data_IF_984851635285
#
_entry.id   IF_984851635285
#
_cell.length_a   1.000
_cell.length_b   1.000
_cell.length_c   1.000
_cell.angle_alpha   90.00
_cell.angle_beta   90.00
_cell.angle_gamma   90.00
#
_symmetry.space_group_name_H-M   'P 1'
#
loop_
_entity.id
_entity.type
_entity.pdbx_description
1 polymer ?
#
# COMPACT_ATOMS: atom_id res chain seq x y z
N UNK A 1 45.54 10.76 17.42
CA UNK A 1 45.47 8.96 16.83
C UNK A 1 44.74 9.38 15.66
N UNK A 2 45.06 9.89 14.29
CA UNK A 2 43.90 9.95 13.27
C UNK A 2 45.50 9.38 12.09
N UNK A 3 46.54 9.11 12.38
CA UNK A 3 47.59 8.69 11.32
C UNK A 3 47.61 7.28 11.06
N UNK A 4 46.25 6.46 11.89
CA UNK A 4 46.56 4.54 11.33
C UNK A 4 45.43 4.35 10.27
N UNK A 5 44.75 4.67 9.79
CA UNK A 5 43.81 4.47 8.52
C UNK A 5 44.43 4.54 7.16
N UNK A 6 45.43 5.79 7.27
CA UNK A 6 45.58 5.79 5.65
C UNK A 6 47.00 5.30 5.36
N UNK A 7 47.68 4.67 6.25
CA UNK A 7 48.82 3.98 6.22
C UNK A 7 48.62 2.04 5.71
N UNK A 8 47.53 1.65 5.58
CA UNK A 8 46.80 0.39 5.43
C UNK A 8 46.21 0.44 3.73
N UNK A 9 46.02 1.38 3.55
CA UNK A 9 45.55 1.57 1.81
C UNK A 9 46.61 1.85 1.11
N UNK A 10 47.61 2.40 1.13
CA UNK A 10 48.81 2.41 0.66
C UNK A 10 49.86 1.54 0.10
N UNK A 11 49.67 0.40 0.81
CA UNK A 11 50.80 -0.45 0.52
C UNK A 11 49.84 -1.73 -0.63
N UNK A 12 49.39 -1.53 -1.18
CA UNK A 12 49.09 -2.96 -1.81
C UNK A 12 48.46 -2.79 -3.47
N UNK A 13 49.69 -2.04 -3.94
CA UNK A 13 49.55 -1.23 -5.19
C UNK A 13 50.23 -0.72 -6.14
N UNK A 14 51.94 -0.91 -5.57
CA UNK A 14 52.86 -0.74 -6.32
C UNK A 14 53.78 -1.73 -6.03
N UNK A 15 53.77 -2.99 -6.95
CA UNK A 15 55.64 -3.51 -7.79
C UNK A 15 55.32 -3.51 -9.31
N UNK A 16 56.17 -2.63 -9.79
CA UNK A 16 56.45 -2.60 -11.18
C UNK A 16 56.72 -4.28 -12.15
N UNK A 17 56.09 -3.66 -12.81
CA UNK A 17 56.96 -4.15 -14.58
C UNK A 17 56.00 -3.98 -15.40
N UNK A 18 56.47 -2.99 -16.01
CA UNK A 18 56.62 -2.63 -17.96
C UNK A 18 56.07 -3.59 -18.37
N UNK A 19 54.91 -3.56 -19.32
CA UNK A 19 54.89 -4.10 -20.62
C UNK A 19 53.93 -3.47 -21.46
N UNK A 20 54.36 -2.47 -22.84
CA UNK A 20 53.29 -1.46 -23.88
C UNK A 20 52.74 -2.60 -24.65
N UNK A 21 51.10 -2.83 -24.24
CA UNK A 21 50.11 -2.99 -25.09
C UNK A 21 49.15 -2.27 -25.23
N UNK A 22 48.86 -1.69 -26.08
CA UNK A 22 47.50 -0.59 -26.14
C UNK A 22 46.44 -1.16 -25.65
N UNK A 23 45.60 -0.44 -25.14
CA UNK A 23 44.04 -0.85 -24.68
C UNK A 23 43.53 -1.36 -26.03
N UNK A 24 42.62 -3.02 -26.19
CA UNK A 24 41.71 -2.83 -26.94
C UNK A 24 40.59 -1.88 -27.09
N UNK A 25 39.83 -2.03 -28.56
CA UNK A 25 39.03 -1.35 -28.74
C UNK A 25 37.55 -1.31 -27.82
N UNK A 26 36.67 -0.67 -27.08
CA UNK A 26 36.24 -0.63 -26.08
C UNK A 26 34.39 -1.66 -27.22
N UNK A 27 34.65 -2.65 -26.40
CA UNK A 27 33.22 -3.69 -27.09
C UNK A 27 32.28 -3.25 -27.09
N UNK A 28 31.74 -2.51 -27.56
CA UNK A 28 30.50 -2.24 -27.80
C UNK A 28 29.31 -2.86 -27.45
N UNK A 29 28.89 -2.92 -26.28
CA UNK A 29 27.91 -3.96 -25.80
C UNK A 29 26.37 -3.70 -26.44
N UNK A 30 25.91 -4.69 -26.99
CA UNK A 30 24.69 -4.41 -27.98
C UNK A 30 23.53 -3.93 -26.95
N UNK A 31 23.38 -2.82 -26.70
CA UNK A 31 22.15 -2.77 -25.66
C UNK A 31 20.73 -3.22 -26.52
N UNK A 32 20.39 -3.05 -27.90
CA UNK A 32 19.28 -3.63 -28.60
C UNK A 32 18.91 -4.83 -28.51
N UNK A 33 19.30 -6.04 -27.94
CA UNK A 33 18.70 -7.09 -27.71
C UNK A 33 17.40 -7.36 -26.48
N UNK A 34 18.09 -6.92 -25.09
CA UNK A 34 16.77 -6.94 -24.42
C UNK A 34 15.32 -6.16 -23.97
N UNK A 35 15.34 -5.23 -24.52
CA UNK A 35 14.14 -4.31 -25.44
C UNK A 35 13.03 -4.96 -25.85
N UNK A 36 14.17 -5.67 -26.98
CA UNK A 36 13.38 -6.03 -28.56
C UNK A 36 12.69 -7.67 -27.68
N UNK A 37 13.90 -8.08 -26.94
CA UNK A 37 13.45 -9.69 -26.15
C UNK A 37 12.00 -9.30 -25.02
N UNK A 38 11.88 -8.36 -24.46
CA UNK A 38 10.75 -8.05 -24.05
C UNK A 38 9.88 -7.48 -24.42
N UNK A 39 9.79 -6.85 -25.71
CA UNK A 39 8.67 -6.74 -26.37
C UNK A 39 7.83 -7.97 -26.89
N UNK A 40 8.92 -9.18 -27.73
CA UNK A 40 8.53 -10.37 -28.16
C UNK A 40 7.69 -10.81 -26.95
N UNK A 41 8.29 -10.78 -25.59
CA UNK A 41 7.12 -11.79 -24.70
C UNK A 41 6.26 -11.01 -24.40
N UNK A 42 6.26 -9.71 -24.16
CA UNK A 42 5.07 -8.94 -24.19
C UNK A 42 3.58 -9.43 -25.21
N UNK A 43 4.35 -9.53 -26.35
CA UNK A 43 3.28 -9.92 -27.68
C UNK A 43 2.60 -11.24 -27.14
N UNK A 44 4.16 -12.12 -27.33
CA UNK A 44 3.31 -13.69 -26.59
C UNK A 44 2.44 -13.91 -25.92
N UNK A 45 2.82 -13.08 -24.68
CA UNK A 45 1.60 -13.30 -23.59
C UNK A 45 0.49 -12.27 -24.05
N UNK A 46 0.56 -11.47 -24.99
CA UNK A 46 -0.83 -11.00 -25.36
C UNK A 46 -1.34 -11.31 -26.35
N UNK A 47 -1.04 -12.35 -27.05
CA UNK A 47 -1.59 -13.32 -27.82
C UNK A 47 -1.84 -15.12 -27.65
N UNK A 48 -1.79 -14.53 -26.10
CA UNK A 48 -2.15 -16.21 -25.79
C UNK A 48 -3.28 -16.70 -24.80
N UNK A 49 -4.07 -17.55 -25.54
CA UNK A 49 -5.43 -18.18 -25.05
C UNK A 49 -5.74 -17.50 -23.48
N UNK A 50 -5.01 -17.85 -22.60
CA UNK A 50 -5.46 -17.13 -21.14
C UNK A 50 -5.64 -15.98 -20.78
N UNK A 51 -4.91 -15.14 -21.79
CA UNK A 51 -4.54 -13.95 -21.43
C UNK A 51 -6.09 -13.10 -21.58
N UNK A 52 -6.96 -13.40 -21.96
CA UNK A 52 -8.18 -12.36 -21.56
C UNK A 52 -8.94 -13.00 -20.11
N UNK A 53 -8.53 -14.27 -19.74
CA UNK A 53 -9.13 -15.08 -18.36
C UNK A 53 -8.31 -14.21 -17.52
N UNK A 54 -6.90 -14.25 -17.46
CA UNK A 54 -5.55 -13.02 -16.65
C UNK A 54 -6.08 -11.77 -16.30
N UNK A 55 -6.29 -11.12 -17.43
CA UNK A 55 -6.86 -9.60 -17.37
C UNK A 55 -8.12 -9.48 -16.31
N UNK A 56 -9.17 -10.13 -17.12
CA UNK A 56 -10.11 -10.43 -16.22
C UNK A 56 -10.25 -11.02 -14.96
N UNK A 57 -9.31 -11.34 -13.93
CA UNK A 57 -8.82 -11.83 -13.04
C UNK A 57 -7.95 -10.94 -12.17
N UNK A 58 -7.00 -10.44 -13.21
CA UNK A 58 -6.65 -8.65 -12.50
C UNK A 58 -7.28 -7.44 -12.59
N UNK A 59 -7.89 -7.26 -13.30
CA UNK A 59 -9.62 -6.54 -13.08
C UNK A 59 -10.20 -6.38 -11.70
N UNK A 60 -10.51 -7.75 -11.56
CA UNK A 60 -11.18 -8.68 -10.21
C UNK A 60 -10.71 -8.45 -9.18
N UNK A 61 -9.39 -8.52 -8.85
CA UNK A 61 -8.30 -7.71 -7.79
C UNK A 61 -8.40 -6.45 -7.83
N UNK A 62 -8.57 -5.65 -8.56
CA UNK A 62 -8.27 -3.75 -8.64
C UNK A 62 -9.43 -3.02 -8.45
N UNK A 63 -10.87 -4.46 -8.43
CA UNK A 63 -12.50 -4.19 -8.13
C UNK A 63 -12.48 -3.98 -6.67
N UNK A 64 -11.78 -4.71 -6.01
CA UNK A 64 -12.25 -5.28 -4.38
C UNK A 64 -11.66 -3.79 -3.95
N UNK A 65 -12.51 -2.96 -3.14
CA UNK A 65 -12.48 -2.19 -2.70
C UNK A 65 -12.28 -0.56 -2.77
N UNK A 66 -12.56 -0.91 -4.40
CA UNK A 66 -12.59 0.16 -5.20
C UNK A 66 -13.65 1.06 -5.21
N UNK A 67 -13.49 3.02 -5.57
CA UNK A 67 -15.03 3.34 -6.01
C UNK A 67 -15.78 3.02 -7.12
N UNK A 68 -16.72 3.21 -6.58
CA UNK A 68 -17.46 3.16 -8.06
C UNK A 68 -17.41 3.77 -9.26
N UNK A 69 -16.92 4.77 -9.22
CA UNK A 69 -16.53 5.53 -10.16
C UNK A 69 -15.01 4.63 -11.22
N UNK A 70 -14.20 4.20 -10.68
CA UNK A 70 -13.01 3.36 -10.78
C UNK A 70 -13.53 1.80 -11.15
N UNK A 71 -14.57 1.55 -10.65
CA UNK A 71 -15.59 -0.34 -10.99
C UNK A 71 -15.86 -0.16 -12.09
N UNK A 72 -16.37 1.16 -12.68
CA UNK A 72 -17.46 1.13 -13.24
C UNK A 72 -16.19 1.28 -14.79
N UNK A 73 -15.36 2.25 -14.66
CA UNK A 73 -14.19 2.34 -15.42
C UNK A 73 -13.53 0.83 -15.60
N UNK A 74 -13.74 0.05 -15.04
CA UNK A 74 -12.81 -1.47 -15.09
C UNK A 74 -13.46 -2.45 -15.41
N UNK A 75 -15.70 -2.06 -15.00
CA UNK A 75 -16.08 -2.77 -15.90
C UNK A 75 -16.18 -2.88 -17.74
N UNK A 76 -16.14 -1.35 -17.99
CA UNK A 76 -15.85 -1.05 -19.28
C UNK A 76 -14.71 -1.57 -19.73
N UNK A 77 -13.59 -1.77 -19.41
CA UNK A 77 -12.68 -2.85 -19.61
C UNK A 77 -12.72 -3.93 -20.08
N UNK A 78 -13.57 -4.71 -18.94
CA UNK A 78 -13.78 -5.95 -18.65
C UNK A 78 -14.65 -6.10 -20.28
N UNK A 79 -15.41 -5.53 -20.69
CA UNK A 79 -16.52 -5.70 -21.59
C UNK A 79 -15.76 -5.15 -22.95
N UNK A 80 -15.18 -4.33 -22.97
CA UNK A 80 -14.22 -4.42 -24.23
C UNK A 80 -13.49 -5.80 -24.56
N UNK A 81 -12.65 -6.60 -23.58
CA UNK A 81 -11.91 -7.75 -23.88
C UNK A 81 -13.01 -9.15 -23.70
N UNK A 82 -14.14 -8.60 -23.66
CA UNK A 82 -15.12 -9.50 -23.53
C UNK A 82 -15.71 -10.68 -24.88
N UNK A 83 -15.31 -9.53 -25.68
CA UNK A 83 -15.74 -9.79 -27.21
C UNK A 83 -14.50 -11.14 -27.75
N UNK A 84 -13.62 -11.07 -27.27
CA UNK A 84 -12.60 -12.03 -27.68
C UNK A 84 -12.74 -13.70 -27.05
N UNK A 85 -13.65 -13.51 -25.89
CA UNK A 85 -14.21 -14.91 -25.01
C UNK A 85 -15.31 -15.68 -25.49
N UNK A 86 -15.82 -14.97 -26.48
CA UNK A 86 -16.97 -15.63 -27.23
C UNK A 86 -16.08 -16.56 -28.50
N UNK A 87 -15.43 -16.83 -28.36
CA UNK A 87 -14.84 -18.01 -28.98
C UNK A 87 -14.96 -19.26 -28.74
N UNK A 88 -16.21 -19.68 -28.25
CA UNK A 88 -16.65 -21.20 -28.15
C UNK A 88 -15.88 -22.04 -27.58
N UNK A 89 -15.99 -22.85 -26.81
CA UNK A 89 -15.11 -23.74 -25.97
C UNK A 89 -15.34 -25.07 -26.62
N UNK A 90 -15.66 -25.27 -28.08
CA UNK A 90 -15.34 -26.31 -28.88
C UNK A 90 -14.69 -25.83 -29.86
N UNK A 91 -13.36 -25.48 -30.58
CA UNK A 91 -12.78 -25.26 -31.58
C UNK A 91 -11.11 -25.42 -30.97
N UNK A 92 -10.37 -25.93 -30.77
CA UNK A 92 -9.14 -26.31 -31.07
C UNK A 92 -8.33 -25.25 -29.97
N UNK A 93 -8.45 -25.73 -28.79
CA UNK A 93 -7.30 -24.89 -27.71
C UNK A 93 -6.08 -25.88 -28.02
N UNK A 94 -6.04 -27.35 -29.18
CA UNK A 94 -4.75 -27.82 -28.60
C UNK A 94 -3.97 -27.37 -29.69
N UNK A 95 -3.73 -26.45 -30.73
CA UNK A 95 -2.65 -25.66 -31.53
C UNK A 95 -2.22 -25.28 -30.93
N UNK A 96 -2.32 -24.62 -30.12
CA UNK A 96 -1.63 -23.28 -29.61
C UNK A 96 -1.14 -23.56 -27.93
N UNK A 97 -1.73 -24.03 -26.70
CA UNK A 97 -1.22 -24.55 -25.59
C UNK A 97 -0.72 -25.55 -25.72
N UNK A 98 1.06 -25.62 -25.36
CA UNK A 98 1.66 -26.77 -25.87
C UNK A 98 2.85 -26.33 -26.77
N UNK A 99 2.45 -24.81 -27.27
CA UNK A 99 3.71 -24.64 -28.27
C UNK A 99 4.22 -23.25 -27.20
N UNK A 100 4.80 -23.04 -26.08
CA UNK A 100 5.49 -22.60 -25.43
C UNK A 100 5.01 -23.37 -23.76
N UNK A 101 5.35 -24.61 -23.37
CA UNK A 101 5.09 -24.81 -22.06
C UNK A 101 4.97 -24.30 -20.83
N UNK A 102 6.13 -23.29 -20.77
CA UNK A 102 6.59 -22.66 -19.57
C UNK A 102 5.98 -21.43 -19.52
N UNK A 103 5.54 -21.00 -20.41
CA UNK A 103 4.55 -19.94 -20.72
C UNK A 103 3.21 -20.07 -20.55
N UNK A 104 2.53 -21.34 -20.89
CA UNK A 104 1.34 -22.04 -20.58
C UNK A 104 1.15 -22.21 -18.68
N UNK A 105 2.42 -22.84 -18.47
CA UNK A 105 2.50 -22.88 -16.55
C UNK A 105 2.62 -21.57 -16.18
N UNK A 106 3.45 -20.59 -16.48
CA UNK A 106 3.49 -19.21 -15.92
C UNK A 106 2.34 -18.66 -16.32
N UNK A 107 1.28 -18.89 -17.40
CA UNK A 107 0.03 -17.88 -17.42
C UNK A 107 -1.30 -18.65 -16.55
N UNK A 108 -0.81 -20.03 -16.27
CA UNK A 108 -1.96 -20.68 -15.40
C UNK A 108 -1.75 -20.34 -14.08
N UNK A 109 -0.31 -21.00 -13.68
CA UNK A 109 0.18 -20.35 -12.59
C UNK A 109 -0.31 -19.06 -11.48
N UNK A 110 0.14 -17.55 -12.49
CA UNK A 110 -0.57 -16.54 -12.33
C UNK A 110 -1.86 -16.42 -12.24
N UNK A 111 -2.54 -16.86 -13.01
CA UNK A 111 -4.22 -16.50 -13.16
C UNK A 111 -4.16 -17.30 -11.64
N UNK A 112 -4.12 -18.65 -11.20
CA UNK A 112 -4.57 -19.12 -9.64
C UNK A 112 -4.02 -18.05 -8.90
N UNK A 113 -2.97 -17.45 -8.74
CA UNK A 113 -2.44 -16.25 -7.78
C UNK A 113 -3.01 -15.25 -8.04
N UNK A 114 -3.68 -14.91 -9.27
CA UNK A 114 -4.97 -13.56 -8.84
C UNK A 114 -6.02 -14.11 -8.31
N UNK A 115 -6.62 -15.14 -8.19
CA UNK A 115 -8.00 -15.49 -8.20
C UNK A 115 -7.43 -15.84 -6.51
N UNK A 116 -6.60 -16.08 -6.03
CA UNK A 116 -6.30 -16.29 -4.73
C UNK A 116 -6.13 -14.93 -4.49
N UNK A 117 -5.45 -13.98 -4.73
CA UNK A 117 -5.38 -12.80 -4.39
C UNK A 117 -6.27 -11.83 -4.01
N UNK A 118 -7.43 -12.72 -5.22
CA UNK A 118 -8.34 -11.63 -5.27
C UNK A 118 -9.58 -11.96 -3.92
N UNK A 119 -9.18 -13.54 -3.57
CA UNK A 119 -10.52 -13.85 -2.53
C UNK A 119 -9.64 -13.34 -0.82
N UNK A 120 -8.61 -13.69 -0.90
CA UNK A 120 -7.65 -12.98 0.13
C UNK A 120 -7.99 -11.45 0.37
N UNK A 121 -8.13 -10.24 -0.38
CA UNK A 121 -7.96 -9.29 -0.56
C UNK A 121 -9.86 -9.14 -0.19
N UNK A 122 -10.48 -9.68 -0.91
CA UNK A 122 -12.29 -9.60 -0.40
C UNK A 122 -12.66 -10.25 0.87
N UNK A 123 -11.76 -10.76 1.48
CA UNK A 123 -12.19 -11.40 3.06
C UNK A 123 -12.28 -10.27 4.35
N UNK A 124 -11.51 -9.72 4.39
CA UNK A 124 -11.90 -8.53 5.59
C UNK A 124 -12.76 -7.28 5.08
N UNK A 125 -13.16 -6.82 4.00
CA UNK A 125 -14.47 -6.85 3.77
C UNK A 125 -15.56 -7.50 3.84
N UNK A 126 -15.39 -8.75 3.63
CA UNK A 126 -16.74 -9.35 4.06
C UNK A 126 -16.83 -9.65 4.89
N UNK A 127 -15.63 -9.56 5.90
CA UNK A 127 -16.02 -9.98 7.78
C UNK A 127 -16.48 -8.33 8.29
N UNK A 128 -15.80 -7.19 7.40
CA UNK A 128 -16.31 -6.52 8.03
C UNK A 128 -17.97 -6.05 7.91
N UNK A 129 -18.09 -6.30 6.75
CA UNK A 129 -19.51 -5.94 6.10
C UNK A 129 -21.09 -6.73 6.88
N UNK A 130 -20.05 -7.83 7.11
CA UNK A 130 -21.13 -9.10 8.10
C UNK A 130 -20.88 -8.64 9.50
N UNK A 131 -20.09 -7.93 9.77
CA UNK A 131 -20.26 -7.51 11.50
C UNK A 131 -20.97 -6.47 11.60
N UNK A 132 -20.52 -5.51 10.57
CA UNK A 132 -21.53 -4.16 10.04
C UNK A 132 -22.97 -4.58 10.61
N UNK A 133 -23.22 -5.38 9.34
CA UNK A 133 -24.60 -5.83 9.18
C UNK A 133 -25.49 -6.53 10.44
N UNK A 134 -24.33 -7.27 11.33
CA UNK A 134 -24.53 -7.89 12.63
C UNK A 134 -25.17 -6.73 13.45
N UNK A 135 -23.86 -5.64 13.73
CA UNK A 135 -24.43 -4.55 14.57
C UNK A 135 -25.41 -4.18 14.32
N UNK A 136 -25.87 -3.75 13.10
CA UNK A 136 -27.10 -3.00 12.23
C UNK A 136 -28.54 -3.72 12.87
N UNK A 137 -28.42 -5.02 12.55
CA UNK A 137 -29.66 -6.14 12.88
C UNK A 137 -29.68 -6.17 14.90
N UNK A 138 -28.66 -6.25 15.62
CA UNK A 138 -28.94 -5.94 16.96
C UNK A 138 -29.08 -4.70 17.32
N UNK A 139 -29.08 -3.72 16.74
CA UNK A 139 -29.32 -2.25 17.17
C UNK A 139 -30.92 -2.28 16.74
N UNK A 140 -31.00 -2.51 15.45
CA UNK A 140 -32.47 -2.73 15.10
C UNK A 140 -33.59 -3.50 15.80
N UNK A 141 -33.10 -4.44 16.55
CA UNK A 141 -33.57 -5.89 17.25
C UNK A 141 -34.28 -4.46 18.64
N UNK A 142 -33.40 -4.06 19.32
CA UNK A 142 -33.42 -3.21 20.48
C UNK A 142 -34.20 -2.59 20.58
N UNK A 143 -34.32 -1.70 19.05
CA UNK A 143 -35.37 -0.66 18.98
C UNK A 143 -36.44 -1.00 18.72
N UNK A 144 -37.05 -1.95 18.23
CA UNK A 144 -38.23 -2.42 18.12
C UNK A 144 -38.42 -3.65 19.35
N UNK A 145 -37.77 -3.87 20.57
CA UNK A 145 -38.10 -4.30 21.65
C UNK A 145 -38.53 -3.10 22.56
N UNK A 146 -38.07 -2.16 22.75
CA UNK A 146 -38.31 -0.76 23.43
C UNK A 146 -39.82 -0.57 22.71
N UNK A 147 -40.00 -0.24 21.28
CA UNK A 147 -41.53 -0.09 21.20
C UNK A 147 -42.53 -0.74 21.37
N UNK A 148 -42.26 -2.01 21.62
CA UNK A 148 -43.38 -3.32 22.02
C UNK A 148 -43.58 -3.49 23.49
N UNK A 149 -42.40 -2.96 24.59
CA UNK A 149 -42.78 -3.36 26.16
C UNK A 149 -44.04 -2.21 26.61
N UNK A 150 -44.48 -1.68 25.63
CA UNK A 150 -45.55 -0.01 26.52
C UNK A 150 -46.77 -0.94 26.20
N UNK A 151 -47.35 -2.26 25.45
CA UNK A 151 -48.59 -2.67 25.53
C UNK A 151 -48.93 -3.53 26.22
N UNK A 152 -48.54 -3.59 27.71
CA UNK A 152 -49.23 -5.14 28.26
C UNK A 152 -49.86 -4.18 29.57
N UNK A 153 -51.15 -3.46 29.35
CA UNK A 153 -51.80 -3.27 30.40
C UNK A 153 -53.15 -4.71 30.58
N UNK A 154 -53.15 -5.21 31.79
CA UNK A 154 -54.29 -6.37 32.04
C UNK A 154 -55.95 -5.59 32.02
N UNK A 155 -56.74 -6.42 31.41
CA UNK A 155 -57.58 -5.98 31.46
C UNK A 155 -58.53 -6.26 32.54
N UNK A 156 -59.01 -5.24 33.13
CA UNK A 156 -60.73 -5.78 34.07
C UNK A 156 -61.64 -5.68 33.60
N UNK A 157 -62.81 -6.67 33.30
CA UNK A 157 -64.12 -7.34 33.51
C UNK A 157 -64.98 -6.13 33.80
N UNK A 158 -65.22 -4.82 33.45
CA UNK A 158 -66.48 -3.96 34.14
C UNK A 158 -67.04 -2.89 33.51
N UNK A 159 -68.18 -3.22 32.81
CA UNK A 159 -69.01 -2.46 32.44
C UNK A 159 -69.16 -1.46 33.32
N UNK A 160 -69.10 0.21 32.71
CA UNK A 160 -69.83 1.46 32.55
C UNK A 160 -69.27 2.36 31.94
N UNK A 161 -70.38 3.13 31.49
CA UNK A 161 -70.29 4.43 30.38
C UNK A 161 -69.93 5.29 30.91
N UNK A 162 -69.65 6.66 29.97
CA UNK A 162 -69.30 7.99 30.37
C UNK A 162 -67.85 8.36 29.31
N UNK A 163 -67.93 8.92 28.80
CA UNK A 163 -67.55 10.64 27.93
C UNK A 163 -66.19 10.78 28.54
N UNK A 164 -65.18 11.52 27.23
CA UNK A 164 -64.48 12.39 27.44
C UNK A 164 -62.81 12.21 27.29
N UNK A 165 -62.36 11.90 26.23
CA UNK A 165 -60.80 11.80 25.38
C UNK A 165 -60.67 12.79 25.81
N UNK A 166 -59.21 13.16 25.68
CA UNK A 166 -58.26 14.20 25.48
C UNK A 166 -57.56 13.91 27.24
N UNK A 167 -56.16 13.53 27.60
CA UNK A 167 -55.18 13.61 28.19
C UNK A 167 -54.46 12.48 28.58
N UNK A 168 -53.79 12.05 27.56
CA UNK A 168 -52.92 10.99 27.74
C UNK A 168 -51.55 10.86 26.57
N UNK A 169 -51.72 12.26 26.42
CA UNK A 169 -50.12 13.14 25.11
C UNK A 169 -49.58 13.34 26.39
N UNK A 170 -49.70 14.12 27.65
CA UNK A 170 -48.85 14.56 27.99
C UNK A 170 -47.87 13.92 29.52
N UNK A 171 -48.12 12.81 29.48
CA UNK A 171 -47.42 12.03 30.34
C UNK A 171 -46.30 11.35 29.87
N UNK A 172 -46.28 10.58 28.62
CA UNK A 172 -45.28 10.22 27.87
C UNK A 172 -43.95 10.90 27.35
N UNK A 173 -44.46 12.42 27.33
CA UNK A 173 -43.63 13.39 27.11
C UNK A 173 -42.82 14.24 27.98
N UNK A 174 -43.48 13.66 29.65
CA UNK A 174 -42.63 14.40 30.47
C UNK A 174 -41.49 12.98 31.14
N UNK A 175 -42.22 11.41 31.02
CA UNK A 175 -41.43 10.37 30.94
C UNK A 175 -40.19 10.51 30.70
N UNK A 176 -40.39 10.96 28.74
CA UNK A 176 -38.89 10.53 27.88
C UNK A 176 -38.13 11.86 28.36
N UNK A 177 -38.79 12.59 29.24
CA UNK A 177 -38.03 13.56 29.08
C UNK A 177 -37.21 13.83 30.55
N UNK A 178 -38.16 12.84 31.27
CA UNK A 178 -37.22 12.56 33.10
C UNK A 178 -35.65 11.77 32.49
N UNK A 179 -36.24 10.99 31.75
CA UNK A 179 -34.81 9.34 31.25
C UNK A 179 -34.07 10.15 31.10
N UNK A 180 -33.90 11.17 29.71
CA UNK A 180 -33.13 11.81 28.69
C UNK A 180 -31.98 12.68 29.85
N UNK A 181 -33.07 13.40 30.96
CA UNK A 181 -32.26 14.03 31.98
C UNK A 181 -31.34 13.34 32.89
N UNK A 182 -32.01 12.27 32.95
CA UNK A 182 -31.14 11.52 34.30
C UNK A 182 -29.95 10.44 33.46
N UNK A 183 -29.83 10.07 31.98
CA UNK A 183 -28.51 9.95 30.97
C UNK A 183 -27.42 10.86 31.17
N UNK A 184 -27.99 11.89 30.88
CA UNK A 184 -27.38 12.98 30.65
C UNK A 184 -26.80 14.00 31.73
N UNK A 185 -27.51 13.48 33.17
CA UNK A 185 -26.36 13.91 34.22
C UNK A 185 -25.59 13.05 34.74
N UNK A 186 -26.45 11.36 34.51
CA UNK A 186 -24.94 9.76 34.26
C UNK A 186 -23.89 10.18 33.49
N UNK A 187 -23.78 10.53 32.43
CA UNK A 187 -23.11 10.88 31.49
C UNK A 187 -21.90 12.26 31.97
N UNK A 188 -22.66 13.05 32.56
CA UNK A 188 -21.71 14.49 32.75
C UNK A 188 -20.62 14.44 33.92
N UNK A 189 -22.04 13.21 35.20
CA UNK A 189 -21.43 12.49 36.46
C UNK A 189 -19.78 11.77 35.64
N UNK A 190 -20.28 11.15 34.87
CA UNK A 190 -18.85 10.08 34.47
C UNK A 190 -17.94 10.55 33.52
N UNK A 191 -17.94 11.94 32.62
CA UNK A 191 -17.19 12.51 32.16
C UNK A 191 -16.43 13.61 33.28
N UNK A 192 -17.00 13.90 34.54
CA UNK A 192 -16.23 14.54 35.31
C UNK A 192 -15.25 13.59 36.12
N UNK A 193 -15.56 12.71 36.78
CA UNK A 193 -15.45 11.75 37.28
C UNK A 193 -13.84 11.44 36.75
N UNK A 194 -13.93 10.89 35.62
CA UNK A 194 -12.83 10.03 34.72
C UNK A 194 -12.34 11.56 34.07
N UNK A 195 -12.29 12.77 33.59
CA UNK A 195 -12.43 14.17 32.76
C UNK A 195 -10.60 14.06 33.00
N UNK A 196 -10.02 13.97 34.57
CA UNK A 196 -8.86 14.19 34.70
C UNK A 196 -7.56 12.62 34.50
N UNK A 197 -8.58 11.28 34.03
CA UNK A 197 -8.05 10.81 33.70
C UNK A 197 -7.57 10.30 32.14
N UNK A 198 -8.89 10.91 31.23
CA UNK A 198 -8.89 10.64 30.35
C UNK A 198 -8.22 11.60 29.70
N UNK A 199 -7.81 13.05 30.07
CA UNK A 199 -6.78 14.00 29.95
C UNK A 199 -5.77 13.64 29.89
N UNK A 200 -5.55 12.79 30.82
CA UNK A 200 -4.24 12.12 31.31
C UNK A 200 -3.62 11.63 30.23
N UNK A 201 -4.22 10.21 29.81
CA UNK A 201 -3.99 9.08 28.83
C UNK A 201 -3.98 10.11 27.52
N UNK A 202 -5.21 11.00 27.28
CA UNK A 202 -4.68 11.95 25.94
C UNK A 202 -3.42 12.70 25.87
N UNK A 203 -2.77 12.81 27.04
CA UNK A 203 -1.73 13.50 26.90
C UNK A 203 -0.18 12.49 26.85
N UNK A 204 -0.29 11.05 27.58
CA UNK A 204 0.39 10.05 27.05
C UNK A 204 0.50 9.57 25.96
N UNK A 205 -0.58 9.31 25.28
CA UNK A 205 -0.69 8.95 23.67
C UNK A 205 -0.59 10.07 23.18
N UNK A 206 -0.97 11.23 23.36
CA UNK A 206 -0.09 12.72 22.09
C UNK A 206 1.56 12.97 22.71
N UNK A 207 1.81 12.03 23.72
CA UNK A 207 3.83 12.46 24.05
C UNK A 207 3.57 11.55 22.73
N UNK A 208 3.96 11.94 21.30
CA UNK A 208 5.02 11.40 20.49
C UNK A 208 6.03 11.35 20.72
N UNK A 209 6.86 9.90 20.95
CA UNK A 209 8.34 10.15 20.99
C UNK A 209 9.09 11.16 20.36
N UNK A 210 9.28 12.43 20.90
CA UNK A 210 10.25 12.99 19.97
C UNK A 210 11.20 12.19 19.28
N UNK A 211 10.59 13.20 17.57
CA UNK A 211 11.85 12.37 16.61
C UNK A 211 13.07 12.97 17.02
N UNK A 212 13.75 12.10 17.85
CA UNK A 212 15.29 12.65 17.91
C UNK A 212 15.99 13.03 16.85
N UNK A 213 16.41 13.84 16.33
CA UNK A 213 17.45 14.30 15.46
C UNK A 213 18.72 12.72 15.23
N UNK A 214 19.38 12.58 14.10
CA UNK A 214 20.16 11.30 14.13
C UNK A 214 21.34 11.89 15.20
N UNK A 215 21.34 10.93 15.69
CA UNK A 215 23.30 11.44 16.35
C UNK A 215 24.20 12.14 15.43
N UNK A 216 24.63 12.80 16.11
CA UNK A 216 25.38 13.38 15.36
C UNK A 216 26.88 12.80 14.39
N UNK A 217 27.25 12.17 15.36
CA UNK A 217 27.81 11.18 14.58
C UNK A 217 27.73 9.99 13.72
N UNK A 218 26.01 9.86 13.94
CA UNK A 218 25.90 9.14 12.52
C UNK A 218 25.51 9.47 11.65
N UNK A 219 25.31 11.11 11.41
CA UNK A 219 25.47 11.70 10.66
C UNK A 219 26.75 12.31 9.64
N UNK A 220 27.55 12.16 10.54
CA UNK A 220 28.92 12.51 10.06
C UNK A 220 29.57 11.43 8.96
N UNK A 221 28.86 10.13 9.26
CA UNK A 221 29.46 8.53 8.59
C UNK A 221 28.50 8.84 7.50
N UNK A 222 27.25 8.95 7.52
CA UNK A 222 26.45 8.53 6.13
C UNK A 222 26.52 10.09 5.46
N UNK A 223 27.07 11.32 5.38
CA UNK A 223 27.70 11.98 5.19
C UNK A 223 28.74 12.36 4.20
N UNK A 224 29.98 11.30 4.97
CA UNK A 224 31.23 11.09 4.64
C UNK A 224 30.83 10.05 3.50
N UNK A 225 30.22 8.90 3.13
CA UNK A 225 29.88 8.36 1.95
C UNK A 225 29.22 8.91 1.35
N UNK A 226 28.04 9.76 1.34
CA UNK A 226 27.69 11.08 0.27
C UNK A 226 28.51 11.60 -0.28
N UNK A 227 29.50 12.44 0.15
CA UNK A 227 29.92 13.52 -0.12
C UNK A 227 30.68 12.64 -1.86
N UNK A 228 31.62 11.16 -1.66
CA UNK A 228 32.22 10.33 -2.20
C UNK A 228 31.78 10.08 -3.39
N UNK A 229 30.39 9.85 -3.33
CA UNK A 229 29.04 9.47 -4.25
C UNK A 229 28.03 10.35 -4.53
N UNK A 230 28.53 11.85 -4.34
CA UNK A 230 28.00 12.57 -4.80
C UNK A 230 27.11 12.97 -5.94
N UNK A 231 27.80 12.37 -7.06
CA UNK A 231 27.34 12.11 -8.29
C UNK A 231 26.13 11.34 -8.57
N UNK A 232 26.48 10.17 -7.61
CA UNK A 232 25.36 8.64 -7.75
C UNK A 232 25.54 8.28 -6.45
N UNK A 233 24.71 9.04 -6.09
CA UNK A 233 24.43 8.72 -4.42
C UNK A 233 23.00 7.54 -4.07
N UNK A 234 23.43 6.54 -4.58
CA UNK A 234 22.36 5.33 -4.40
C UNK A 234 23.02 4.50 -3.79
N UNK A 235 23.55 4.09 -2.35
CA UNK A 235 24.09 3.14 -1.94
C UNK A 235 23.52 1.96 -2.17
N UNK A 236 24.69 0.57 -2.47
CA UNK A 236 23.81 -0.55 -2.84
C UNK A 236 23.37 -1.40 -1.17
N UNK A 237 22.69 -2.47 -1.39
CA UNK A 237 22.42 -3.39 -0.37
C UNK A 237 23.35 -3.33 0.71
N UNK A 238 24.53 -3.89 0.43
CA UNK A 238 25.75 -4.09 1.37
C UNK A 238 26.61 -2.63 1.82
N UNK A 239 26.50 -1.47 1.18
CA UNK A 239 26.96 -0.49 1.62
C UNK A 239 25.42 0.34 2.65
N UNK A 240 24.44 0.10 2.80
CA UNK A 240 23.45 0.21 3.73
C UNK A 240 23.63 -0.61 4.53
N UNK A 241 23.96 -1.73 4.73
CA UNK A 241 24.30 -2.69 6.10
C UNK A 241 25.60 -1.82 6.68
N UNK A 242 26.52 -1.93 5.82
CA UNK A 242 27.92 -1.23 6.57
C UNK A 242 27.38 0.34 7.08
N UNK A 243 27.04 0.97 6.25
CA UNK A 243 26.64 1.95 6.86
C UNK A 243 25.27 2.14 8.47
N UNK A 244 24.71 1.16 8.62
CA UNK A 244 24.12 0.95 9.71
C UNK A 244 24.77 0.57 10.95
N UNK A 245 25.43 -0.60 10.48
CA UNK A 245 27.00 -0.62 11.79
C UNK A 245 27.30 0.20 12.08
N UNK A 246 28.54 1.02 11.13
CA UNK A 246 29.03 1.88 11.64
C UNK A 246 28.50 2.92 12.08
N UNK A 247 27.11 3.46 11.89
CA UNK A 247 26.78 4.51 12.49
C UNK A 247 25.70 4.17 13.54
N UNK A 248 25.47 2.93 14.12
CA UNK A 248 24.81 2.67 14.93
C UNK A 248 23.09 2.70 14.68
N UNK A 249 22.91 2.74 13.65
CA UNK A 249 20.91 3.35 12.51
C UNK A 249 20.92 1.92 12.01
N UNK A 250 19.63 1.61 12.35
CA UNK A 250 18.53 0.91 12.09
C UNK A 250 19.12 1.13 10.13
N UNK A 251 19.15 0.11 9.22
CA UNK A 251 18.98 -0.41 8.24
C UNK A 251 17.87 0.86 7.15
N UNK A 252 16.56 0.84 7.52
CA UNK A 252 15.22 1.60 7.73
C UNK A 252 15.63 2.86 7.50
N UNK A 253 16.23 3.57 8.54
CA UNK A 253 16.93 4.78 9.01
C UNK A 253 17.74 5.49 7.92
N UNK A 254 18.91 4.98 7.55
CA UNK A 254 19.94 5.12 6.74
C UNK A 254 19.35 5.26 5.60
N UNK A 255 18.51 4.04 4.92
CA UNK A 255 17.63 4.58 3.33
C UNK A 255 16.81 5.55 3.32
N UNK A 256 15.99 5.89 4.59
CA UNK A 256 15.24 7.62 4.50
C UNK A 256 16.30 8.42 4.73
N UNK A 257 17.17 8.41 5.25
CA UNK A 257 18.15 9.31 5.15
C UNK A 257 18.58 9.80 3.89
N UNK A 258 19.15 8.81 2.70
CA UNK A 258 19.60 8.93 1.46
C UNK A 258 18.48 9.64 0.63
N UNK A 259 17.33 8.45 0.92
CA UNK A 259 16.19 9.56 0.22
C UNK A 259 15.90 10.58 0.44
N UNK A 260 16.05 11.24 2.02
CA UNK A 260 15.61 12.82 2.05
C UNK A 260 17.10 13.75 1.66
N UNK A 261 18.13 13.00 1.70
CA UNK A 261 19.16 13.66 1.45
C UNK A 261 19.64 14.10 -0.09
N UNK A 262 18.93 12.74 -1.19
CA UNK A 262 18.68 12.97 -1.94
C UNK A 262 17.88 14.44 -2.63
N UNK A 263 17.06 13.79 -2.37
CA UNK A 263 15.51 15.26 -2.56
C UNK A 263 15.79 16.82 -1.86
N UNK A 264 16.73 16.82 -0.90
CA UNK A 264 17.01 18.01 0.14
C UNK A 264 18.53 18.68 -1.13
N UNK A 265 19.13 17.60 -1.49
CA UNK A 265 20.58 18.29 -1.98
C UNK A 265 21.13 17.95 -3.35
N UNK A 266 20.89 16.52 -3.84
CA UNK A 266 20.87 16.38 -5.04
C UNK A 266 20.37 17.19 -6.05
N UNK A 267 21.27 17.98 -6.83
CA UNK A 267 20.56 18.36 -7.90
C UNK A 267 21.34 17.97 -9.31
N UNK A 268 20.93 17.70 -10.18
CA UNK A 268 21.44 17.19 -11.37
C UNK A 268 22.53 18.17 -11.85
N UNK A 269 23.08 18.36 -11.78
CA UNK A 269 24.36 19.63 -12.63
C UNK A 269 24.54 19.42 -14.31
N UNK A 270 24.29 20.47 -14.74
CA UNK A 270 24.58 20.15 -16.20
C UNK A 270 25.23 19.35 -16.79
N UNK A 271 26.61 19.19 -15.86
CA UNK A 271 27.16 18.16 -16.32
C UNK A 271 26.60 16.46 -16.57
N UNK A 272 25.86 16.17 -15.50
CA UNK A 272 25.09 15.21 -15.38
C UNK A 272 23.85 15.13 -16.87
N UNK A 273 23.34 16.39 -16.74
CA UNK A 273 22.26 16.36 -17.93
C UNK A 273 22.74 16.28 -19.26
N UNK A 274 24.54 16.94 -19.67
CA UNK A 274 25.28 16.58 -20.90
C UNK A 274 26.01 14.90 -20.82
N UNK A 275 26.13 14.76 -19.40
CA UNK A 275 26.32 13.16 -19.47
C UNK A 275 25.35 12.38 -20.05
N UNK A 276 24.18 12.82 -19.12
CA UNK A 276 22.68 11.92 -20.09
C UNK A 276 22.17 12.16 -21.40
N UNK A 277 22.57 13.25 -22.14
CA UNK A 277 22.57 14.08 -23.23
C UNK A 277 23.55 13.28 -24.52
N UNK A 278 25.04 13.35 -24.06
CA UNK A 278 25.94 12.35 -24.58
C UNK A 278 25.55 11.03 -24.84
N UNK A 279 25.13 10.14 -23.83
CA UNK A 279 25.05 9.01 -23.15
C UNK A 279 23.86 8.28 -24.26
N UNK A 280 22.44 9.58 -24.77
CA UNK A 280 21.33 8.90 -24.92
C UNK A 280 21.76 9.67 -26.50
N UNK A 281 22.83 10.53 -27.16
CA UNK A 281 22.56 11.22 -28.22
C UNK A 281 24.32 11.49 -28.70
N UNK A 282 25.02 10.46 -28.56
CA UNK A 282 26.53 10.18 -29.14
C UNK A 282 27.06 11.09 -30.41
N UNK A 283 28.56 11.38 -30.53
CA UNK A 283 28.32 12.99 -31.59
C UNK A 283 28.22 12.48 -32.92
N UNK A 284 27.13 12.98 -33.46
CA UNK A 284 26.55 13.09 -35.30
C UNK A 284 28.30 14.22 -35.38
N UNK A 285 29.00 14.11 -35.98
CA UNK A 285 30.19 14.28 -36.65
C UNK A 285 31.61 13.11 -37.07
N UNK A 286 31.81 13.20 -37.86
CA UNK A 286 31.42 13.46 -39.71
C UNK A 286 31.47 11.86 -40.42
#
# INVERSE_FOLDING_TARGET
MENSLHNFYYSATYSDQSTTMAPPPPTKVVFGKEEDVSKALRNKVASHPLFPHLLHAFIDCHKVGAPQDIADLFEGIKEEHSGLCQISESKSYHGFLGADPELDDFMGTFYDLLVKYKSDLSRPFNEATMFLTHMETQLHSICNDLAVSDNTVPQPAGDFGGSRGKDSMEGIKRIESKKTNEVEELKDNLLSRYSGYITNLKHEFSRKKKKEKLPKEAKKILLAWWNIHFKWPYPTDADKVALAEWSGLEQKQVNNWFINQRKRHWKASEEMQVAILDELYGPLHE
#
